data_IF_507114520822
#
_entry.id   IF_507114520822
#
_cell.length_a   1.000
_cell.length_b   1.000
_cell.length_c   1.000
_cell.angle_alpha   90.00
_cell.angle_beta   90.00
_cell.angle_gamma   90.00
#
_symmetry.space_group_name_H-M   'P 1'
#
loop_
_entity.id
_entity.type
_entity.pdbx_description
1 polymer ?
#
# COMPACT_ATOMS: atom_id res chain seq x y z
N UNK A 1 13.19 21.00 -24.59
CA UNK A 1 12.29 20.16 -25.06
C UNK A 1 12.10 18.61 -23.83
N UNK A 2 11.15 18.16 -24.01
CA UNK A 2 10.87 17.26 -22.86
C UNK A 2 11.37 15.56 -23.32
N UNK A 3 12.06 14.77 -22.22
CA UNK A 3 12.62 13.77 -22.79
C UNK A 3 10.97 12.66 -23.43
N UNK A 4 10.29 12.94 -23.55
CA UNK A 4 9.04 11.96 -24.10
C UNK A 4 8.06 12.86 -24.80
N UNK A 5 7.46 12.77 -26.09
CA UNK A 5 6.85 13.16 -26.90
C UNK A 5 5.10 13.14 -26.88
N UNK A 6 4.47 11.69 -25.93
CA UNK A 6 3.34 11.58 -25.59
C UNK A 6 2.98 10.65 -24.54
N UNK A 7 2.31 10.73 -23.52
CA UNK A 7 1.71 9.35 -22.38
C UNK A 7 0.65 8.04 -23.31
N UNK A 8 0.43 7.64 -22.90
CA UNK A 8 -0.35 6.39 -23.55
C UNK A 8 -0.37 5.73 -22.61
N UNK A 9 -2.01 5.22 -22.06
CA UNK A 9 -2.58 4.74 -21.60
C UNK A 9 -3.51 3.34 -21.45
N UNK A 10 -3.91 1.78 -20.69
CA UNK A 10 -4.17 0.90 -21.33
C UNK A 10 -4.96 0.13 -19.98
N UNK A 11 -5.85 -0.75 -19.68
CA UNK A 11 -6.21 -1.74 -18.50
C UNK A 11 -4.80 -2.32 -18.56
N UNK A 12 -4.36 -2.87 -17.37
CA UNK A 12 -3.44 -3.43 -17.34
C UNK A 12 -3.68 -4.97 -18.17
N UNK A 13 -4.68 -5.75 -17.32
CA UNK A 13 -5.74 -6.91 -17.97
C UNK A 13 -5.30 -7.25 -19.18
N UNK A 14 -5.10 -5.81 -19.84
CA UNK A 14 -5.24 -6.04 -21.85
C UNK A 14 -4.30 -6.42 -22.44
N UNK A 15 -3.17 -6.51 -21.25
CA UNK A 15 -1.59 -6.46 -22.21
C UNK A 15 -0.83 -6.06 -22.78
N UNK A 16 -1.73 -4.50 -23.18
CA UNK A 16 -1.26 -4.08 -24.68
C UNK A 16 0.05 -3.35 -24.50
N UNK A 17 0.27 -2.36 -22.87
CA UNK A 17 1.65 -2.03 -22.90
C UNK A 17 2.71 -2.81 -22.28
N UNK A 18 3.60 -3.49 -22.31
CA UNK A 18 4.35 -4.49 -21.89
C UNK A 18 5.70 -4.51 -22.27
N UNK A 19 6.53 -3.95 -21.00
CA UNK A 19 6.49 -3.21 -19.99
C UNK A 19 6.20 -2.30 -19.73
N UNK A 20 4.74 -1.96 -18.97
CA UNK A 20 4.83 -0.48 -18.88
C UNK A 20 5.82 0.49 -18.22
N UNK A 21 5.61 1.92 -18.56
CA UNK A 21 6.35 2.50 -17.30
C UNK A 21 6.11 2.48 -15.94
N UNK A 22 4.66 2.41 -15.83
CA UNK A 22 3.97 2.51 -14.48
C UNK A 22 2.52 1.99 -14.41
N UNK A 23 2.23 1.33 -13.10
CA UNK A 23 1.12 0.89 -12.67
C UNK A 23 0.06 1.63 -12.28
N UNK A 24 -1.22 2.20 -12.16
CA UNK A 24 -1.61 2.85 -11.42
C UNK A 24 -3.23 1.74 -10.80
N UNK A 25 -3.25 1.69 -9.53
CA UNK A 25 -4.12 0.98 -8.89
C UNK A 25 -5.41 1.48 -7.84
N UNK A 26 -6.32 1.62 -8.21
CA UNK A 26 -7.27 1.96 -7.40
C UNK A 26 -8.07 0.91 -6.26
N UNK A 27 -8.29 2.03 -5.05
CA UNK A 27 -9.28 0.83 -4.47
C UNK A 27 -9.01 1.56 -2.97
N UNK A 28 -9.79 0.64 -2.10
CA UNK A 28 -9.98 1.64 -0.37
C UNK A 28 -9.09 1.47 -0.06
N UNK A 29 -9.20 2.12 1.44
CA UNK A 29 -8.13 2.82 2.05
C UNK A 29 -7.70 1.03 2.80
N UNK A 30 -8.60 0.40 2.80
CA UNK A 30 -8.83 -1.37 3.77
C UNK A 30 -7.84 -2.07 2.39
N UNK A 31 -8.19 -1.99 1.52
CA UNK A 31 -7.40 -2.60 0.63
C UNK A 31 -5.56 -1.85 -0.28
N UNK A 32 -5.43 -0.32 0.38
CA UNK A 32 -4.35 -0.04 0.37
C UNK A 32 -3.35 -1.06 1.56
N UNK A 33 -3.86 -0.91 2.71
CA UNK A 33 -3.08 -1.19 3.98
C UNK A 33 -2.54 -2.68 3.51
N UNK A 34 -3.35 -3.78 3.08
CA UNK A 34 -3.07 -4.55 2.59
C UNK A 34 -1.69 -4.83 1.62
N UNK A 35 -2.31 -3.36 0.38
CA UNK A 35 -0.88 -3.90 -0.83
C UNK A 35 0.49 -3.17 0.25
N UNK A 36 0.15 -2.14 0.79
CA UNK A 36 1.40 -1.68 1.34
C UNK A 36 1.93 -2.82 2.58
N UNK A 37 1.31 -3.97 2.98
CA UNK A 37 1.91 -4.69 3.75
C UNK A 37 2.60 -5.97 2.82
N UNK A 38 2.18 -6.17 1.86
CA UNK A 38 2.53 -6.96 0.71
C UNK A 38 3.71 -6.43 0.52
N UNK A 39 3.81 -5.14 -0.28
CA UNK A 39 5.72 -4.61 -0.31
C UNK A 39 6.43 -4.60 0.92
N UNK A 40 5.90 -4.90 1.77
CA UNK A 40 7.10 -4.88 3.60
C UNK A 40 7.12 -5.90 3.93
N UNK A 41 6.42 -7.32 2.93
CA UNK A 41 6.26 -8.51 3.62
C UNK A 41 7.99 -9.15 3.74
N UNK A 42 8.49 -8.77 2.56
CA UNK A 42 10.37 -8.86 2.49
C UNK A 42 11.05 -7.68 2.52
N UNK A 43 12.04 -7.32 3.08
CA UNK A 43 12.65 -6.09 2.88
C UNK A 43 11.70 -5.15 3.41
N UNK A 44 11.32 -5.35 4.74
CA UNK A 44 10.59 -3.73 5.64
C UNK A 44 11.45 -2.48 4.85
N UNK A 45 10.44 -1.82 4.52
CA UNK A 45 10.56 -0.20 4.98
C UNK A 45 9.74 0.88 5.07
N UNK A 46 10.09 1.63 6.04
CA UNK A 46 9.23 2.83 6.07
C UNK A 46 8.58 3.27 5.03
N UNK A 47 7.57 3.25 4.19
CA UNK A 47 6.67 4.28 3.07
C UNK A 47 6.67 5.05 3.47
N UNK A 48 6.87 6.45 2.91
CA UNK A 48 6.45 8.24 2.73
C UNK A 48 5.96 8.61 2.09
N UNK A 49 4.30 8.64 2.09
CA UNK A 49 3.69 9.31 1.11
C UNK A 49 3.13 10.75 1.16
N UNK A 50 2.67 11.69 0.25
CA UNK A 50 2.64 12.91 0.11
C UNK A 50 1.33 13.30 -0.87
N UNK A 51 0.43 14.27 -0.49
CA UNK A 51 -1.05 14.55 -0.84
C UNK A 51 -1.14 15.69 -0.96
N UNK A 52 -1.22 16.43 -2.18
CA UNK A 52 -2.00 17.88 -2.51
C UNK A 52 -2.79 17.58 -3.36
N UNK A 53 -3.72 18.29 -2.81
CA UNK A 53 -5.45 18.34 -2.77
C UNK A 53 -5.47 19.01 -4.78
N UNK A 54 -4.90 20.07 -4.98
CA UNK A 54 -5.13 20.64 -6.65
C UNK A 54 -3.93 19.69 -7.54
N UNK A 55 -2.84 18.95 -7.13
CA UNK A 55 -2.15 18.24 -8.07
C UNK A 55 -1.63 16.59 -7.32
N UNK A 56 -2.79 15.70 -7.00
CA UNK A 56 -2.23 14.32 -6.17
C UNK A 56 -1.61 13.90 -7.84
N UNK A 57 -2.14 14.42 -8.90
CA UNK A 57 -1.21 13.26 -10.37
C UNK A 57 0.10 13.38 -10.11
N UNK A 58 0.88 14.48 -9.22
CA UNK A 58 2.16 14.88 -8.99
C UNK A 58 2.68 13.71 -7.99
N UNK A 59 1.95 14.03 -7.04
CA UNK A 59 2.41 13.30 -5.71
C UNK A 59 2.18 11.33 -5.89
N UNK A 60 1.41 11.15 -7.26
CA UNK A 60 1.04 9.67 -7.33
C UNK A 60 2.15 9.66 -8.53
N UNK A 61 1.63 9.56 -9.63
CA UNK A 61 2.52 8.95 -10.83
C UNK A 61 3.63 9.74 -11.04
N UNK A 62 3.45 11.05 -11.57
CA UNK A 62 4.85 11.90 -11.23
C UNK A 62 5.94 11.63 -9.86
N UNK A 63 5.22 11.20 -8.70
CA UNK A 63 6.52 11.32 -8.03
C UNK A 63 7.29 9.72 -8.22
N UNK A 64 6.30 8.59 -8.38
CA UNK A 64 6.78 7.38 -8.49
C UNK A 64 7.42 6.69 -10.25
N UNK A 65 6.92 7.73 -11.26
CA UNK A 65 8.39 8.16 -12.62
C UNK A 65 9.35 8.35 -12.13
N UNK A 66 9.46 9.38 -10.91
CA UNK A 66 10.50 10.44 -10.99
C UNK A 66 11.53 9.69 -10.04
N UNK A 67 11.29 9.15 -9.25
CA UNK A 67 11.63 8.20 -8.11
C UNK A 67 12.22 6.75 -8.30
N UNK A 68 11.20 6.01 -9.23
CA UNK A 68 10.87 4.95 -9.35
C UNK A 68 10.86 3.78 -7.88
N UNK A 69 10.38 4.86 -7.17
CA UNK A 69 9.41 4.02 -6.26
C UNK A 69 7.73 4.20 -5.87
N UNK A 70 6.94 3.01 -5.32
CA UNK A 70 5.69 3.25 -4.91
C UNK A 70 5.49 4.29 -4.08
N UNK A 71 3.99 4.90 -4.85
CA UNK A 71 3.46 6.23 -4.61
C UNK A 71 2.10 6.29 -4.65
N UNK A 72 1.83 6.63 -3.16
CA UNK A 72 0.29 6.37 -2.44
C UNK A 72 -0.21 7.61 -2.52
N UNK A 73 -1.27 8.44 -2.68
CA UNK A 73 -1.72 9.74 -2.98
C UNK A 73 -3.48 9.61 -2.48
N UNK A 74 -4.01 10.61 -1.85
CA UNK A 74 -5.37 10.55 -2.08
C UNK A 74 -5.85 11.70 -3.55
N UNK A 75 -6.76 11.18 -4.22
CA UNK A 75 -7.50 11.44 -5.26
C UNK A 75 -8.02 13.39 -4.85
N UNK A 76 -7.61 13.80 -6.15
CA UNK A 76 -8.18 15.22 -6.04
C UNK A 76 -9.43 15.32 -6.69
N UNK A 77 -9.75 16.49 -7.09
CA UNK A 77 -11.49 16.83 -7.02
C UNK A 77 -11.26 16.15 -8.45
N UNK A 78 -9.65 16.64 -9.75
CA UNK A 78 -9.96 16.48 -11.12
C UNK A 78 -10.20 15.09 -11.32
N UNK A 79 -9.27 14.41 -10.22
CA UNK A 79 -9.41 12.76 -11.03
C UNK A 79 -10.40 12.08 -10.35
N UNK A 80 -11.59 13.03 -9.39
CA UNK A 80 -12.75 12.34 -8.84
C UNK A 80 -13.79 12.84 -10.25
N UNK A 81 -14.15 14.03 -10.46
CA UNK A 81 -14.88 14.48 -11.59
C UNK A 81 -14.31 14.15 -12.71
N UNK A 82 -13.14 13.81 -13.25
CA UNK A 82 -12.91 13.54 -15.15
C UNK A 82 -12.43 12.56 -14.87
N UNK A 83 -12.12 11.50 -13.70
CA UNK A 83 -11.14 10.08 -14.03
C UNK A 83 -12.09 9.28 -13.75
N UNK A 84 -13.50 9.80 -12.96
CA UNK A 84 -14.33 8.79 -11.77
C UNK A 84 -14.21 7.87 -11.33
N UNK A 85 -12.79 8.93 -10.32
CA UNK A 85 -12.27 7.93 -8.95
C UNK A 85 -13.51 7.90 -7.95
N UNK A 86 -13.50 6.61 -7.45
CA UNK A 86 -14.40 6.77 -6.04
C UNK A 86 -14.41 7.39 -5.03
N UNK A 87 -15.20 7.77 -4.15
CA UNK A 87 -15.09 8.54 -3.29
C UNK A 87 -14.15 8.41 -1.83
N UNK A 88 -14.41 6.78 -1.95
CA UNK A 88 -13.74 5.97 -1.03
C UNK A 88 -12.86 5.42 -1.58
N UNK A 89 -11.97 5.92 -2.92
CA UNK A 89 -10.54 5.04 -2.99
C UNK A 89 -9.66 6.08 -3.16
N UNK A 90 -8.24 5.33 -2.86
CA UNK A 90 -6.71 6.07 -3.24
C UNK A 90 -6.33 5.71 -4.43
N UNK A 91 -5.72 6.05 -4.36
CA UNK A 91 -4.46 5.49 -5.69
C UNK A 91 -2.79 5.24 -5.49
N UNK A 92 -2.67 3.99 -6.14
CA UNK A 92 -1.25 3.93 -5.76
C UNK A 92 -0.82 3.97 -7.00
N UNK A 93 0.07 4.18 -7.43
CA UNK A 93 1.21 4.35 -8.94
C UNK A 93 2.25 3.59 -8.35
N UNK A 94 3.06 2.65 -8.72
CA UNK A 94 3.61 1.84 -8.93
C UNK A 94 4.52 0.96 -10.27
N UNK A 95 5.92 1.08 -9.77
CA UNK A 95 6.71 0.54 -10.83
C UNK A 95 5.99 -1.18 -10.99
N UNK A 96 6.59 -1.41 -12.14
CA UNK A 96 5.62 -2.94 -12.50
C UNK A 96 6.58 -4.05 -11.42
N UNK A 97 7.70 -3.56 -11.63
CA UNK A 97 8.75 -4.37 -10.96
C UNK A 97 8.76 -4.82 -9.45
N UNK A 98 7.68 -4.52 -8.54
CA UNK A 98 7.17 -4.13 -7.61
C UNK A 98 5.69 -5.35 -7.50
N UNK A 99 5.02 -5.74 -8.53
CA UNK A 99 3.95 -5.97 -8.53
C UNK A 99 3.99 -7.96 -8.37
N UNK A 100 4.90 -8.41 -8.54
CA UNK A 100 5.71 -9.74 -7.55
C UNK A 100 5.55 -10.11 -6.64
N UNK A 101 6.47 -8.97 -5.70
CA UNK A 101 6.88 -8.54 -4.59
C UNK A 101 5.34 -8.47 -4.21
N UNK A 102 4.29 -7.24 -4.08
CA UNK A 102 3.06 -7.46 -3.93
C UNK A 102 2.47 -8.97 -3.72
N UNK A 103 2.20 -9.68 -4.56
CA UNK A 103 1.18 -10.67 -5.37
C UNK A 103 2.24 -11.60 -3.91
N UNK A 104 3.07 -11.89 -3.85
CA UNK A 104 3.93 -12.89 -3.14
C UNK A 104 3.49 -12.58 -1.22
N UNK A 105 3.59 -10.92 -0.92
CA UNK A 105 3.66 -10.69 0.11
C UNK A 105 2.47 -10.51 0.90
N UNK A 106 0.92 -10.44 -0.53
CA UNK A 106 -0.51 -10.23 -0.10
C UNK A 106 -0.69 -12.08 0.18
N UNK A 107 0.13 -13.13 -0.66
CA UNK A 107 -0.61 -14.22 -0.50
C UNK A 107 0.21 -15.01 1.34
N UNK A 108 1.22 -14.30 1.60
CA UNK A 108 2.36 -14.74 3.07
C UNK A 108 1.24 -13.93 3.97
N UNK A 109 0.37 -12.89 3.83
CA UNK A 109 -0.32 -12.44 4.57
C UNK A 109 -1.65 -13.11 5.03
N UNK A 110 -2.11 -13.59 3.99
CA UNK A 110 -3.50 -14.46 4.10
C UNK A 110 -3.17 -15.82 4.85
N UNK A 111 -1.87 -16.77 4.74
CA UNK A 111 -1.40 -17.48 5.01
C UNK A 111 -1.09 -17.21 6.39
N UNK A 112 -1.05 -16.34 7.19
CA UNK A 112 -0.80 -15.66 8.52
C UNK A 112 -2.50 -15.24 8.92
N UNK A 113 -3.16 -15.31 8.63
CA UNK A 113 -4.65 -15.01 9.12
C UNK A 113 -4.89 -13.76 9.02
N UNK A 114 -3.71 -12.59 8.31
CA UNK A 114 -3.78 -11.43 7.86
C UNK A 114 -4.75 -11.18 6.76
N UNK A 115 -6.33 -11.11 7.05
CA UNK A 115 -7.16 -11.17 5.88
C UNK A 115 -7.82 -9.75 5.37
N UNK A 116 -8.30 -9.67 4.42
CA UNK A 116 -9.10 -8.50 3.77
C UNK A 116 -10.44 -9.34 3.12
N UNK A 117 -11.71 -8.25 3.68
CA UNK A 117 -11.84 -7.68 4.53
C UNK A 117 -11.56 -7.83 6.45
N UNK A 118 -10.90 -7.06 6.82
CA UNK A 118 -10.88 -6.99 8.51
C UNK A 118 -11.44 -7.03 9.46
N UNK A 119 -12.22 -7.99 9.94
CA UNK A 119 -13.23 -8.10 10.53
C UNK A 119 -12.97 -7.43 11.95
N UNK A 120 -13.96 -6.33 12.25
CA UNK A 120 -13.76 -5.99 13.37
C UNK A 120 -13.79 -6.62 14.72
N UNK A 121 -13.56 -6.29 15.93
CA UNK A 121 -13.54 -7.08 17.15
C UNK A 121 -15.20 -6.12 17.47
N UNK A 122 -16.05 -7.36 18.20
CA UNK A 122 -17.43 -6.93 18.61
C UNK A 122 -17.25 -6.10 19.47
N UNK A 123 -18.60 -6.07 19.81
CA UNK A 123 -18.60 -4.27 20.90
C UNK A 123 -18.73 -5.14 22.38
N UNK A 124 -19.00 -7.18 22.07
CA UNK A 124 -19.35 -7.53 23.18
C UNK A 124 -17.83 -8.56 23.73
N UNK A 125 -16.41 -8.28 22.88
CA UNK A 125 -15.85 -9.14 22.47
C UNK A 125 -14.46 -8.39 23.55
N UNK A 126 -13.55 -9.08 24.20
CA UNK A 126 -12.41 -9.41 25.28
C UNK A 126 -11.83 -8.99 23.64
N UNK A 127 -11.12 -7.76 23.51
CA UNK A 127 -9.79 -7.49 22.49
C UNK A 127 -8.78 -7.67 23.46
N UNK A 128 -8.31 -8.20 24.59
CA UNK A 128 -7.57 -8.61 25.58
C UNK A 128 -6.69 -10.25 25.11
N UNK A 129 -7.99 -10.81 25.25
CA UNK A 129 -8.27 -12.60 24.87
C UNK A 129 -7.54 -12.77 23.48
N UNK A 130 -7.84 -11.85 22.54
CA UNK A 130 -6.98 -12.13 21.23
C UNK A 130 -5.55 -11.40 21.21
N UNK A 131 -5.43 -9.85 21.80
CA UNK A 131 -4.30 -9.37 22.24
C UNK A 131 -2.90 -10.31 22.93
N UNK A 132 -4.19 -10.89 23.82
CA UNK A 132 -2.85 -11.83 24.55
C UNK A 132 -1.54 -12.69 23.68
N UNK A 133 -1.69 -13.59 22.50
CA UNK A 133 -1.42 -14.32 21.74
C UNK A 133 -0.37 -13.54 21.05
N UNK A 134 -0.42 -11.95 20.89
CA UNK A 134 0.58 -11.33 20.45
C UNK A 134 1.14 -10.96 21.37
N UNK A 135 1.14 -10.22 22.64
CA UNK A 135 1.88 -9.49 23.40
C UNK A 135 2.35 -10.24 24.62
N UNK A 136 1.54 -11.47 25.13
CA UNK A 136 1.63 -12.41 26.45
C UNK A 136 3.13 -13.29 26.20
N UNK A 137 4.07 -12.48 26.06
CA UNK A 137 5.38 -12.63 27.07
C UNK A 137 6.68 -11.59 26.79
N UNK A 138 6.22 -10.40 26.84
CA UNK A 138 7.15 -9.32 26.77
C UNK A 138 8.08 -9.08 27.54
N UNK A 139 7.99 -9.95 28.98
CA UNK A 139 9.29 -9.48 30.03
C UNK A 139 10.21 -10.42 30.02
N UNK A 140 10.15 -11.61 29.36
CA UNK A 140 10.85 -12.96 28.87
C UNK A 140 11.81 -12.73 27.60
N UNK A 141 11.57 -12.39 26.64
CA UNK A 141 11.81 -12.69 25.16
C UNK A 141 11.95 -11.94 24.17
N UNK A 142 12.75 -10.24 24.41
CA UNK A 142 13.05 -9.95 23.39
C UNK A 142 14.05 -10.45 22.71
N UNK A 143 13.73 -11.58 21.85
CA UNK A 143 15.16 -11.96 20.52
C UNK A 143 14.20 -13.12 19.36
N UNK A 144 13.78 -12.60 18.39
CA UNK A 144 13.28 -13.42 17.47
C UNK A 144 12.02 -13.51 16.97
N UNK A 145 10.90 -13.20 17.09
CA UNK A 145 9.88 -13.08 15.99
C UNK A 145 9.82 -11.95 15.57
N UNK A 146 9.36 -11.63 14.21
CA UNK A 146 9.29 -10.72 13.44
C UNK A 146 8.01 -10.69 12.91
N UNK A 147 6.53 -10.75 13.59
CA UNK A 147 5.44 -10.14 12.96
C UNK A 147 5.37 -8.78 13.11
N UNK A 148 4.28 -8.62 12.54
CA UNK A 148 4.10 -7.31 11.81
C UNK A 148 4.06 -6.27 12.95
N UNK A 149 4.71 -5.82 13.90
CA UNK A 149 5.03 -4.69 14.71
C UNK A 149 6.01 -3.91 14.09
N UNK A 150 5.60 -2.56 14.18
CA UNK A 150 6.34 -1.87 13.75
C UNK A 150 7.65 -1.92 14.75
N UNK A 151 8.46 -1.27 14.27
CA UNK A 151 10.37 -1.35 14.43
C UNK A 151 10.00 -0.30 15.94
N UNK A 152 11.08 -0.57 17.05
CA UNK A 152 10.96 -0.07 18.24
C UNK A 152 11.62 0.95 18.39
N UNK A 153 12.26 1.93 16.90
CA UNK A 153 12.83 3.24 16.79
C UNK A 153 12.29 4.45 16.80
N UNK A 154 10.86 4.27 16.35
CA UNK A 154 9.98 5.27 16.28
C UNK A 154 8.94 5.56 17.52
N UNK A 155 9.41 5.47 18.64
CA UNK A 155 7.96 5.67 19.38
C UNK A 155 8.93 6.80 20.83
N UNK A 156 9.77 7.43 20.36
CA UNK A 156 9.89 8.72 20.82
C UNK A 156 10.85 9.58 20.02
N UNK A 157 10.18 10.23 19.39
CA UNK A 157 10.35 11.79 18.91
C UNK A 157 8.94 12.78 18.52
#
# INVERSE_FOLDING_TARGET
HGRYAAMAVAPLTSGRLNPPDICLIYGTPGQMIFFINGLQWSGYRKMSFTSVGESACADSWGKALKTGEPALTIPCYAERRYGGVADDELLMAIPPRFLPKVIEGLAALDRNGLRYPVPPYGIQSDAGAGLAVSYADKDGRAAGRRGAGAPPSEASG
#
